data_IF_245224206768
#
_entry.id   IF_245224206768
#
_cell.length_a   1.000
_cell.length_b   1.000
_cell.length_c   1.000
_cell.angle_alpha   90.00
_cell.angle_beta   90.00
_cell.angle_gamma   90.00
#
_symmetry.space_group_name_H-M   'P 1'
#
loop_
_entity.id
_entity.type
_entity.pdbx_description
1 polymer ?
#
# COMPACT_ATOMS: atom_id res chain seq x y z
N UNK A 1 -82.86 4.58 -4.63
CA UNK A 1 -83.01 5.68 -2.87
C UNK A 1 -81.84 5.16 -2.52
N UNK A 2 -80.90 5.60 -2.37
CA UNK A 2 -80.43 5.73 -0.76
C UNK A 2 -79.27 6.62 -1.15
N UNK A 3 -78.89 7.65 -0.39
CA UNK A 3 -77.65 8.79 -0.61
C UNK A 3 -76.57 7.95 -0.17
N UNK A 4 -75.20 8.72 -0.99
CA UNK A 4 -74.15 8.70 -0.61
C UNK A 4 -73.37 9.81 0.51
N UNK A 5 -72.88 9.70 1.55
CA UNK A 5 -72.37 10.78 2.46
C UNK A 5 -71.05 10.86 1.67
N UNK A 6 -70.96 12.79 2.37
CA UNK A 6 -69.42 13.63 1.87
C UNK A 6 -68.30 13.17 2.11
N UNK A 7 -67.10 13.95 1.03
CA UNK A 7 -66.09 14.53 1.14
C UNK A 7 -65.30 13.78 2.56
N UNK A 8 -63.97 13.13 1.95
CA UNK A 8 -62.86 13.29 3.20
C UNK A 8 -61.81 14.33 2.30
N UNK A 9 -61.52 15.43 3.22
CA UNK A 9 -60.94 16.91 3.65
C UNK A 9 -59.77 16.07 3.15
N UNK A 10 -58.29 16.15 1.79
CA UNK A 10 -57.25 16.10 1.82
C UNK A 10 -56.21 17.26 2.02
N UNK A 11 -56.19 17.69 3.54
CA UNK A 11 -55.03 18.48 3.87
C UNK A 11 -54.40 18.58 5.05
N UNK A 12 -53.28 18.44 4.90
CA UNK A 12 -52.22 18.12 5.90
C UNK A 12 -51.28 16.65 6.28
N UNK A 13 -50.72 16.57 4.74
CA UNK A 13 -49.86 15.90 5.34
C UNK A 13 -48.40 16.26 4.72
N UNK A 14 -48.21 17.28 6.15
CA UNK A 14 -46.61 17.69 6.27
C UNK A 14 -45.34 16.58 5.85
N UNK A 15 -45.03 16.83 4.80
CA UNK A 15 -43.51 15.80 4.91
C UNK A 15 -42.75 16.29 5.92
N UNK A 16 -42.51 15.17 6.74
CA UNK A 16 -41.19 14.90 7.50
C UNK A 16 -40.05 14.60 6.96
N UNK A 17 -38.97 15.32 6.70
CA UNK A 17 -38.01 15.15 5.79
C UNK A 17 -37.09 14.76 6.79
N UNK A 18 -36.49 13.73 6.86
CA UNK A 18 -35.92 12.64 7.89
C UNK A 18 -34.52 13.39 7.36
N UNK A 19 -33.41 13.35 8.39
CA UNK A 19 -32.54 13.93 8.42
C UNK A 19 -31.65 13.00 7.08
N UNK A 20 -31.07 14.04 6.10
CA UNK A 20 -30.23 14.23 4.76
C UNK A 20 -28.71 12.86 5.57
N UNK A 21 -28.18 11.68 5.03
CA UNK A 21 -26.83 11.55 5.31
C UNK A 21 -25.98 12.08 4.31
N UNK A 22 -25.62 13.14 4.91
CA UNK A 22 -24.81 14.57 3.67
C UNK A 22 -23.30 14.41 4.40
N UNK A 23 -23.23 14.41 5.53
CA UNK A 23 -21.64 14.09 6.17
C UNK A 23 -20.41 13.17 5.95
N UNK A 24 -21.17 11.80 5.92
CA UNK A 24 -20.32 10.52 5.36
C UNK A 24 -19.75 10.82 3.72
N UNK A 25 -20.37 11.34 2.89
CA UNK A 25 -19.87 11.04 1.83
C UNK A 25 -19.06 12.44 0.70
N UNK A 26 -18.92 13.69 1.70
CA UNK A 26 -18.06 14.78 1.64
C UNK A 26 -16.32 13.99 2.17
N UNK A 27 -16.53 13.87 3.42
CA UNK A 27 -15.41 13.55 3.78
C UNK A 27 -14.08 12.11 3.08
N UNK A 28 -15.35 11.14 2.47
CA UNK A 28 -14.67 10.25 1.60
C UNK A 28 -14.42 10.89 0.50
N UNK A 29 -15.26 11.54 -0.35
CA UNK A 29 -14.63 12.10 -1.53
C UNK A 29 -13.41 13.38 -1.21
N UNK A 30 -13.29 13.64 -0.12
CA UNK A 30 -11.61 14.90 -0.10
C UNK A 30 -10.44 13.96 0.31
N UNK A 31 -10.96 12.81 1.10
CA UNK A 31 -9.53 11.70 1.11
C UNK A 31 -9.75 10.96 0.35
N UNK A 32 -10.17 10.49 -0.90
CA UNK A 32 -9.85 10.42 -2.29
C UNK A 32 -9.12 11.21 -2.92
N UNK A 33 -9.25 12.62 -3.01
CA UNK A 33 -9.01 13.76 -3.50
C UNK A 33 -7.26 13.95 -3.50
N UNK A 34 -7.25 13.97 -1.83
CA UNK A 34 -5.71 13.68 -0.75
C UNK A 34 -5.10 12.60 -1.72
N UNK A 35 -5.51 11.37 -1.52
CA UNK A 35 -4.52 10.06 -1.51
C UNK A 35 -4.11 10.19 -3.62
N UNK A 36 -5.22 10.84 -4.22
CA UNK A 36 -5.01 10.82 -5.61
C UNK A 36 -4.07 11.85 -5.87
N UNK A 37 -4.45 13.25 -5.40
CA UNK A 37 -3.28 14.27 -5.34
C UNK A 37 -1.70 13.77 -4.73
N UNK A 38 -1.45 12.90 -3.89
CA UNK A 38 -0.40 12.41 -3.35
C UNK A 38 0.19 11.41 -4.77
N UNK A 39 -0.47 10.87 -4.91
CA UNK A 39 -0.31 9.84 -6.23
C UNK A 39 0.47 10.67 -7.43
N UNK A 40 -0.23 11.60 -7.87
CA UNK A 40 -0.01 12.76 -8.97
C UNK A 40 1.39 13.11 -8.85
N UNK A 41 1.42 13.43 -7.73
CA UNK A 41 3.10 14.01 -7.11
C UNK A 41 4.24 13.24 -7.10
N UNK A 42 3.80 11.60 -6.52
CA UNK A 42 4.71 10.86 -6.29
C UNK A 42 4.99 10.79 -7.93
N UNK A 43 4.39 10.13 -8.97
CA UNK A 43 4.59 9.77 -10.49
C UNK A 43 5.30 11.04 -11.14
N UNK A 44 4.69 12.41 -10.95
CA UNK A 44 5.43 13.57 -11.60
C UNK A 44 7.04 13.83 -11.12
N UNK A 45 7.67 12.96 -9.78
CA UNK A 45 8.40 13.22 -9.06
C UNK A 45 9.91 12.45 -9.77
N UNK A 46 10.97 13.83 -10.06
CA UNK A 46 11.79 13.86 -10.79
C UNK A 46 13.42 14.14 -9.63
N UNK A 47 12.62 13.57 -8.27
CA UNK A 47 14.37 14.86 -7.59
C UNK A 47 15.44 14.11 -7.43
N UNK A 48 15.53 12.76 -8.05
CA UNK A 48 16.92 12.10 -8.12
C UNK A 48 17.62 11.39 -8.98
N UNK A 49 18.32 12.03 -9.77
CA UNK A 49 18.85 12.51 -10.86
C UNK A 49 18.61 10.36 -11.59
N UNK A 50 19.94 10.12 -10.53
CA UNK A 50 20.33 8.67 -10.92
C UNK A 50 19.35 7.84 -10.78
N UNK A 51 18.38 7.43 -10.31
CA UNK A 51 17.08 7.01 -10.52
C UNK A 51 16.23 7.34 -11.68
N UNK A 52 16.41 8.71 -11.86
CA UNK A 52 15.83 9.04 -13.07
C UNK A 52 16.18 8.24 -14.54
N UNK A 53 17.28 8.67 -14.57
CA UNK A 53 18.70 8.01 -15.29
C UNK A 53 18.39 6.64 -15.54
N UNK A 54 18.40 5.91 -14.33
CA UNK A 54 18.57 4.55 -14.29
C UNK A 54 17.12 3.70 -14.76
N UNK A 55 16.03 4.14 -14.37
CA UNK A 55 14.58 3.77 -14.61
C UNK A 55 13.98 4.13 -16.12
N UNK A 56 14.69 4.95 -16.67
CA UNK A 56 14.71 5.87 -18.26
C UNK A 56 15.07 5.00 -19.32
N UNK A 57 16.64 4.66 -18.72
CA UNK A 57 17.71 3.79 -19.09
C UNK A 57 17.50 2.40 -19.03
N UNK A 58 16.90 1.83 -18.43
CA UNK A 58 16.03 0.65 -18.69
C UNK A 58 14.91 0.28 -19.41
N UNK A 59 14.21 1.14 -19.44
CA UNK A 59 12.98 1.64 -20.73
C UNK A 59 12.95 1.65 -21.98
N UNK A 60 14.27 2.11 -21.89
CA UNK A 60 14.92 2.40 -23.63
C UNK A 60 15.74 0.87 -24.02
N UNK A 61 16.24 0.41 -22.92
CA UNK A 61 17.20 -0.85 -23.11
C UNK A 61 16.53 -1.88 -22.40
N UNK A 62 15.20 -2.64 -22.97
CA UNK A 62 14.91 -3.77 -22.42
C UNK A 62 15.71 -4.77 -22.74
N UNK A 63 15.35 -6.12 -21.73
CA UNK A 63 16.07 -7.15 -22.33
C UNK A 63 15.26 -7.94 -23.33
N UNK A 64 15.79 -8.77 -24.24
CA UNK A 64 15.10 -9.87 -25.22
C UNK A 64 13.70 -10.15 -24.57
N UNK A 65 13.31 -10.50 -23.64
CA UNK A 65 12.06 -10.89 -23.26
C UNK A 65 10.78 -9.66 -22.90
N UNK A 66 11.25 -8.59 -23.05
CA UNK A 66 10.31 -7.23 -22.60
C UNK A 66 10.74 -6.59 -23.37
N UNK A 67 11.19 -6.65 -24.97
CA UNK A 67 11.38 -5.75 -26.06
C UNK A 67 10.30 -5.19 -26.72
N UNK A 68 8.77 -5.89 -26.52
CA UNK A 68 7.78 -5.04 -27.45
C UNK A 68 6.98 -4.73 -26.15
N UNK A 69 7.27 -4.72 -24.86
CA UNK A 69 6.97 -4.24 -24.05
C UNK A 69 6.69 -2.73 -23.39
N UNK A 70 6.02 -1.65 -23.33
CA UNK A 70 6.21 -0.28 -22.93
C UNK A 70 6.31 -0.16 -21.57
N UNK A 71 7.46 0.17 -21.32
CA UNK A 71 7.29 0.19 -19.49
C UNK A 71 7.29 1.58 -19.38
N UNK A 72 6.59 1.55 -17.64
CA UNK A 72 5.92 2.76 -17.27
C UNK A 72 7.22 3.85 -17.37
N UNK A 73 8.39 3.63 -16.37
CA UNK A 73 9.43 4.26 -16.56
C UNK A 73 9.34 5.61 -15.37
N UNK A 74 8.52 5.78 -14.82
CA UNK A 74 7.88 6.87 -13.89
C UNK A 74 8.28 6.23 -12.24
N UNK A 75 7.85 6.53 -11.31
CA UNK A 75 7.46 6.62 -9.70
C UNK A 75 6.90 5.68 -10.09
N UNK A 76 6.56 5.10 -8.73
CA UNK A 76 5.41 4.66 -8.43
C UNK A 76 4.28 5.03 -7.30
N UNK A 77 3.31 5.41 -7.32
CA UNK A 77 2.34 5.32 -6.09
C UNK A 77 1.99 4.07 -5.52
N UNK A 78 1.64 4.08 -4.20
CA UNK A 78 1.70 3.26 -3.87
C UNK A 78 0.11 2.44 -4.14
N UNK A 79 -0.11 1.32 -3.85
CA UNK A 79 -1.55 0.78 -4.37
C UNK A 79 -2.38 0.21 -3.41
N UNK A 80 -3.82 0.03 -3.41
CA UNK A 80 -4.46 -1.01 -2.73
C UNK A 80 -5.82 0.29 -2.36
N UNK A 81 -6.38 -0.31 -0.92
CA UNK A 81 -7.37 0.26 -0.69
C UNK A 81 -7.10 1.42 0.71
N UNK A 82 -7.64 2.71 -0.20
CA UNK A 82 -7.75 3.52 0.67
C UNK A 82 -8.20 3.81 2.38
N UNK A 83 -9.26 2.82 2.56
CA UNK A 83 -9.97 2.47 3.82
C UNK A 83 -8.75 1.46 4.76
N UNK A 84 -7.87 0.99 4.01
CA UNK A 84 -7.03 0.09 4.61
C UNK A 84 -6.45 0.01 6.21
N UNK A 85 -6.52 -1.02 6.69
CA UNK A 85 -6.34 -1.34 8.52
C UNK A 85 -4.53 -1.63 8.50
N UNK A 86 -4.18 -2.67 7.44
CA UNK A 86 -2.69 -3.13 6.67
C UNK A 86 -2.40 -2.14 5.68
N UNK A 87 -0.86 -1.96 6.06
CA UNK A 87 -0.12 -0.58 5.28
C UNK A 87 0.93 -1.77 4.79
N UNK A 88 1.38 -2.09 3.82
CA UNK A 88 2.48 -3.43 3.65
C UNK A 88 3.66 -2.24 2.86
N UNK A 89 4.68 -2.30 3.31
CA UNK A 89 6.17 -1.20 3.13
C UNK A 89 7.08 -2.35 2.92
N UNK A 90 7.44 -2.07 1.13
CA UNK A 90 8.65 -2.58 0.49
C UNK A 90 10.03 -1.52 0.73
N UNK A 91 10.76 -2.09 -0.27
CA UNK A 91 12.13 -1.77 -0.11
C UNK A 91 11.80 -0.03 -1.61
N UNK A 92 11.85 -0.68 -2.66
CA UNK A 92 11.94 0.15 -3.94
C UNK A 92 11.49 -0.63 -5.15
N UNK A 93 10.61 -0.60 -6.26
CA UNK A 93 10.42 -0.92 -7.54
C UNK A 93 11.64 -2.04 -8.05
N UNK A 94 11.25 -2.94 -8.58
CA UNK A 94 12.21 -3.56 -9.32
C UNK A 94 12.37 -3.21 -10.68
N UNK A 95 13.68 -2.87 -11.48
CA UNK A 95 13.81 -2.12 -12.50
C UNK A 95 12.67 -3.08 -13.79
N UNK A 96 12.75 -4.53 -14.12
CA UNK A 96 11.95 -4.92 -14.83
C UNK A 96 10.66 -5.64 -14.32
N UNK A 97 10.60 -5.48 -13.41
CA UNK A 97 8.89 -5.51 -12.40
C UNK A 97 7.96 -4.38 -12.22
N UNK A 98 7.77 -3.40 -11.18
CA UNK A 98 7.16 -2.29 -10.69
C UNK A 98 7.74 -1.09 -12.22
N UNK A 99 8.87 -1.05 -12.28
CA UNK A 99 9.16 -0.01 -13.43
C UNK A 99 8.59 -0.08 -14.67
N UNK A 100 8.74 -1.49 -14.82
CA UNK A 100 7.89 -2.13 -16.34
C UNK A 100 6.50 -2.03 -16.59
N UNK A 101 5.91 -2.50 -15.41
CA UNK A 101 4.40 -3.04 -15.39
C UNK A 101 3.30 -1.36 -14.74
N UNK A 102 4.26 -0.58 -13.87
CA UNK A 102 3.72 0.56 -13.16
C UNK A 102 2.74 0.20 -12.13
N UNK A 103 2.94 -0.85 -11.39
CA UNK A 103 2.28 -1.20 -9.94
C UNK A 103 3.36 -2.04 -9.52
N UNK A 104 3.62 -1.55 -7.77
CA UNK A 104 4.75 -1.83 -7.07
C UNK A 104 4.11 -3.43 -6.93
N UNK A 105 5.03 -4.16 -6.44
CA UNK A 105 5.23 -5.63 -6.76
C UNK A 105 4.99 -6.18 -7.83
N UNK A 106 4.30 -5.60 -9.43
CA UNK A 106 3.90 -6.83 -10.18
C UNK A 106 5.11 -6.55 -10.97
N UNK A 107 4.48 -8.19 -11.41
CA UNK A 107 5.15 -8.83 -12.87
C UNK A 107 6.95 -9.58 -12.37
N UNK A 108 6.83 -9.86 -11.39
CA UNK A 108 8.43 -10.38 -10.74
C UNK A 108 7.93 -10.96 -9.72
N UNK A 109 9.43 -12.04 -9.41
CA UNK A 109 9.37 -13.46 -8.57
C UNK A 109 8.93 -12.83 -7.03
N UNK A 110 8.81 -11.33 -6.57
CA UNK A 110 8.59 -11.01 -5.27
C UNK A 110 7.31 -10.70 -5.11
N UNK A 111 6.62 -10.35 -6.44
CA UNK A 111 5.29 -10.00 -6.53
C UNK A 111 4.34 -11.16 -6.55
N UNK A 112 4.69 -12.21 -7.21
CA UNK A 112 3.95 -13.56 -6.98
C UNK A 112 3.99 -14.18 -5.49
N UNK A 113 5.42 -14.27 -4.68
CA UNK A 113 5.05 -14.45 -3.19
C UNK A 113 3.96 -13.39 -2.63
N UNK A 114 4.14 -12.30 -2.64
CA UNK A 114 3.70 -11.10 -1.85
C UNK A 114 2.06 -11.31 -2.03
N UNK A 115 1.49 -11.53 -3.43
CA UNK A 115 0.34 -11.30 -3.94
C UNK A 115 -0.50 -12.48 -3.76
N UNK A 116 0.12 -13.76 -3.87
CA UNK A 116 0.13 -14.96 -3.44
C UNK A 116 -0.74 -15.55 -2.04
N UNK A 117 0.46 -14.68 -0.94
CA UNK A 117 0.34 -14.57 0.08
C UNK A 117 -1.21 -13.93 0.74
N UNK A 118 -1.25 -12.58 -0.09
CA UNK A 118 -2.33 -11.56 0.21
C UNK A 118 -3.83 -12.27 0.15
N UNK A 119 -3.61 -12.90 -1.28
CA UNK A 119 -5.15 -13.44 -1.79
C UNK A 119 -5.41 -14.66 -0.47
N UNK A 120 -4.55 -15.62 -0.20
CA UNK A 120 -4.79 -16.89 1.21
C UNK A 120 -5.29 -16.06 2.07
N UNK A 121 -4.69 -14.87 2.54
CA UNK A 121 -5.08 -14.43 3.85
C UNK A 121 -6.19 -13.39 3.53
N UNK A 122 -7.08 -13.25 1.96
CA UNK A 122 -7.83 -12.67 2.41
C UNK A 122 -7.82 -10.79 2.01
N UNK A 123 -6.49 -10.46 1.65
CA UNK A 123 -6.16 -9.65 1.51
C UNK A 123 -6.35 -8.92 -0.07
N UNK A 124 -6.39 -9.66 -1.07
CA UNK A 124 -6.25 -9.89 -2.30
C UNK A 124 -7.34 -10.78 -3.11
N UNK A 125 -8.09 -9.94 -4.57
CA UNK A 125 -9.15 -10.99 -4.97
C UNK A 125 -8.84 -12.05 -6.04
N UNK A 126 -7.05 -12.31 -6.33
CA UNK A 126 -6.20 -12.95 -7.07
C UNK A 126 -5.05 -12.88 -6.60
N UNK A 127 -4.27 -14.40 -6.59
CA UNK A 127 -3.17 -14.48 -6.23
C UNK A 127 -2.17 -13.90 -7.09
N UNK A 128 -2.41 -13.48 -8.72
CA UNK A 128 -1.23 -13.47 -9.11
C UNK A 128 -1.45 -12.05 -9.74
N UNK A 129 -0.26 -11.09 -9.88
CA UNK A 129 -0.30 -9.67 -10.87
C UNK A 129 0.81 -9.74 -11.82
N UNK A 130 0.13 -8.87 -13.11
CA UNK A 130 1.01 -9.19 -14.25
C UNK A 130 1.48 -8.07 -14.91
N UNK A 131 0.05 -7.31 -14.56
CA UNK A 131 0.38 -5.89 -14.93
C UNK A 131 -0.66 -5.16 -14.27
N UNK A 132 -0.73 -3.32 -14.26
CA UNK A 132 -1.45 -2.56 -13.70
C UNK A 132 -3.18 -2.78 -14.15
N UNK A 133 -3.96 -3.12 -14.72
CA UNK A 133 -4.80 -3.43 -15.90
C UNK A 133 -5.18 -4.93 -15.50
N UNK A 134 -4.46 -5.59 -14.24
CA UNK A 134 -5.20 -6.91 -14.55
C UNK A 134 -6.83 -7.68 -13.67
N UNK A 135 -6.87 -6.39 -13.13
CA UNK A 135 -8.28 -6.46 -12.44
C UNK A 135 -7.69 -6.72 -10.33
N UNK A 136 -6.70 -7.01 -10.70
CA UNK A 136 -6.06 -6.76 -8.89
C UNK A 136 -7.01 -6.10 -8.09
N UNK A 137 -7.51 -6.33 -6.84
CA UNK A 137 -7.49 -5.41 -6.27
C UNK A 137 -7.30 -5.93 -4.49
N UNK A 138 -6.56 -5.06 -3.96
CA UNK A 138 -6.38 -5.63 -2.39
C UNK A 138 -7.56 -4.58 -1.91
N UNK A 139 -7.82 -5.78 -0.60
CA UNK A 139 -9.21 -5.65 -0.02
C UNK A 139 -9.06 -4.69 1.68
N UNK A 140 -8.91 -4.30 2.04
CA UNK A 140 -8.55 -3.77 3.72
C UNK A 140 -6.76 -3.75 3.67
N UNK A 141 -5.63 -3.18 2.55
CA UNK A 141 -4.85 -3.36 2.56
C UNK A 141 -4.09 -2.18 1.50
N UNK A 142 -3.03 -1.51 1.70
CA UNK A 142 -2.49 -0.92 1.13
C UNK A 142 -0.80 -1.00 0.94
N UNK A 143 -0.21 -1.31 -0.28
CA UNK A 143 1.29 -1.47 -0.41
C UNK A 143 2.07 -0.50 -1.09
N UNK A 144 3.01 -0.03 -0.43
CA UNK A 144 3.85 1.19 -0.64
C UNK A 144 5.24 0.61 -0.39
N UNK A 145 6.27 1.72 -0.87
CA UNK A 145 7.96 1.30 -0.90
C UNK A 145 8.72 2.78 0.19
N UNK A 146 9.59 2.41 0.51
CA UNK A 146 10.54 3.25 0.88
C UNK A 146 11.13 4.04 -0.06
N UNK A 147 11.46 3.63 -1.65
CA UNK A 147 11.66 4.15 -2.66
C UNK A 147 10.64 4.16 -3.58
N UNK A 148 10.27 5.21 -4.04
CA UNK A 148 9.22 4.90 -5.25
C UNK A 148 9.77 4.82 -7.05
N UNK A 149 11.12 4.88 -7.42
CA UNK A 149 11.74 4.45 -8.03
C UNK A 149 12.64 3.22 -8.09
N UNK A 150 12.97 2.75 -9.04
CA UNK A 150 13.75 1.28 -9.20
C UNK A 150 15.56 1.91 -9.21
N UNK A 151 16.14 1.59 -8.35
CA UNK A 151 17.32 1.82 -8.19
C UNK A 151 18.38 1.03 -9.25
N UNK A 152 19.58 0.81 -9.50
CA UNK A 152 20.42 0.23 -9.58
C UNK A 152 20.55 -0.89 -8.93
N UNK A 153 20.72 -1.80 -9.05
CA UNK A 153 21.37 -3.31 -8.54
C UNK A 153 20.31 -3.54 -7.05
N UNK A 154 18.73 -2.87 -7.17
CA UNK A 154 18.09 -3.00 -6.24
C UNK A 154 18.46 -2.06 -4.83
N UNK A 155 19.62 -1.10 -4.90
CA UNK A 155 20.10 -0.34 -3.96
C UNK A 155 20.02 0.63 -3.64
N UNK A 156 19.19 1.52 -2.96
CA UNK A 156 18.79 3.38 -3.25
C UNK A 156 20.18 3.41 -2.21
N UNK A 157 20.13 4.81 -2.34
CA UNK A 157 21.64 5.43 -1.67
C UNK A 157 20.69 6.07 -0.54
N UNK A 158 21.57 6.42 0.51
CA UNK A 158 21.01 7.44 1.35
C UNK A 158 20.31 8.93 1.21
N UNK A 159 20.42 9.41 0.74
CA UNK A 159 20.03 10.91 -0.12
C UNK A 159 18.59 10.65 -0.67
N UNK A 160 18.93 9.22 -1.04
CA UNK A 160 17.28 8.80 -2.22
C UNK A 160 16.01 8.65 -0.86
N UNK A 161 16.64 7.56 -0.26
CA UNK A 161 15.59 7.03 0.89
C UNK A 161 15.39 8.83 1.39
N UNK A 162 16.17 10.25 1.97
CA UNK A 162 15.58 10.80 2.56
C UNK A 162 15.12 11.91 1.82
N UNK A 163 15.06 12.21 0.44
CA UNK A 163 14.52 12.78 -0.66
C UNK A 163 12.84 12.19 -1.05
N UNK A 164 13.11 10.51 -0.69
CA UNK A 164 11.74 9.98 -0.80
C UNK A 164 11.07 9.67 -0.10
N UNK A 165 11.41 9.61 1.48
CA UNK A 165 10.59 9.65 2.92
C UNK A 165 9.43 10.83 3.29
N UNK A 166 9.42 12.02 2.60
CA UNK A 166 8.26 12.58 2.83
C UNK A 166 6.87 11.93 2.23
N UNK A 167 7.30 11.30 0.63
CA UNK A 167 5.68 10.48 0.47
C UNK A 167 5.40 9.49 1.60
N UNK A 168 6.31 8.87 1.88
CA UNK A 168 6.14 7.74 2.87
C UNK A 168 5.57 8.28 4.10
N UNK A 169 5.58 9.36 4.70
CA UNK A 169 5.20 10.40 5.77
C UNK A 169 3.92 10.97 5.58
N UNK A 170 3.73 11.25 4.39
CA UNK A 170 2.31 11.87 3.86
C UNK A 170 1.23 10.79 3.31
N UNK A 171 1.54 10.07 3.23
CA UNK A 171 0.72 8.47 3.68
C UNK A 171 0.90 8.25 5.23
N UNK A 172 1.31 7.80 6.09
CA UNK A 172 0.54 7.91 7.68
C UNK A 172 0.02 9.23 7.88
N UNK A 173 0.30 9.84 7.24
CA UNK A 173 -0.60 10.90 7.81
C UNK A 173 -2.34 11.15 6.64
N UNK A 174 -2.19 10.32 5.88
CA UNK A 174 -3.37 9.92 5.30
C UNK A 174 -4.09 8.60 5.84
N UNK A 175 -3.60 7.49 5.47
CA UNK A 175 -4.04 6.61 6.48
C UNK A 175 -3.63 6.31 7.43
N UNK A 176 -5.41 7.38 8.36
CA UNK A 176 -5.48 7.04 9.76
C UNK A 176 -6.24 5.79 10.31
N UNK A 177 -6.77 4.73 9.43
CA UNK A 177 -7.28 3.60 9.71
C UNK A 177 -6.34 2.79 9.81
N UNK A 178 -4.80 2.64 9.50
CA UNK A 178 -3.72 1.98 9.81
C UNK A 178 -3.57 1.57 11.26
N UNK A 179 -3.90 0.11 11.76
CA UNK A 179 -3.62 -0.64 12.55
C UNK A 179 -2.48 -1.55 12.54
N UNK A 180 -2.22 -2.18 11.33
CA UNK A 180 -1.14 -2.90 11.43
C UNK A 180 -0.07 -2.67 10.05
N UNK A 181 0.84 -2.61 10.40
CA UNK A 181 2.47 -2.56 9.34
C UNK A 181 3.00 -3.46 9.57
N UNK A 182 3.22 -4.12 7.73
CA UNK A 182 4.07 -4.75 7.35
C UNK A 182 5.34 -4.55 7.17
N UNK A 183 6.43 -4.64 7.51
CA UNK A 183 7.97 -3.94 6.91
C UNK A 183 8.35 -4.89 6.41
N UNK A 184 8.65 -5.01 4.76
CA UNK A 184 8.69 -6.53 3.90
C UNK A 184 10.86 -6.14 4.09
N UNK A 185 11.34 -6.64 5.05
CA UNK A 185 13.23 -6.09 4.95
C UNK A 185 13.34 -5.37 6.17
N UNK A 186 14.65 -5.20 6.79
CA UNK A 186 15.25 -4.19 7.66
C UNK A 186 15.34 -3.32 7.28
N UNK A 187 15.59 -2.60 5.46
CA UNK A 187 15.73 -1.46 4.97
C UNK A 187 14.01 -0.66 5.10
N UNK A 188 13.34 -1.32 5.00
CA UNK A 188 11.57 -1.05 4.75
C UNK A 188 11.20 -0.33 6.48
N UNK A 189 11.85 -1.61 7.56
CA UNK A 189 11.43 -1.45 8.95
C UNK A 189 12.12 -0.47 9.09
N UNK A 190 13.55 0.00 8.87
CA UNK A 190 14.16 1.16 9.54
C UNK A 190 13.73 2.37 8.39
N UNK A 191 13.17 2.41 7.05
CA UNK A 191 12.57 3.35 6.44
C UNK A 191 10.97 3.62 7.25
N UNK A 192 10.25 2.90 7.55
CA UNK A 192 8.98 2.83 8.37
C UNK A 192 9.51 3.54 9.40
N UNK A 193 10.10 3.15 10.35
CA UNK A 193 10.68 4.07 12.09
C UNK A 193 10.90 5.32 11.34
N UNK A 194 11.72 5.46 10.53
CA UNK A 194 12.14 7.01 10.77
C UNK A 194 10.90 7.81 9.92
N UNK A 195 10.24 7.33 9.16
CA UNK A 195 8.84 8.05 8.77
C UNK A 195 7.80 8.23 9.36
N UNK A 196 7.74 7.23 10.67
CA UNK A 196 6.80 7.13 11.71
C UNK A 196 7.27 8.37 12.98
N UNK A 197 8.51 8.49 12.79
CA UNK A 197 9.44 9.54 13.89
C UNK A 197 9.26 10.72 13.45
N UNK A 198 9.43 10.96 11.90
CA UNK A 198 9.11 11.83 11.14
C UNK A 198 7.41 12.72 11.26
N UNK A 199 6.84 11.57 11.82
CA UNK A 199 5.02 11.76 11.58
C UNK A 199 5.07 12.13 13.34
N UNK A 200 5.48 12.63 13.99
CA UNK A 200 5.28 12.40 15.38
C UNK A 200 5.06 11.57 16.47
N UNK A 201 5.58 10.39 15.74
CA UNK A 201 5.62 9.07 16.07
C UNK A 201 7.00 9.04 17.42
N UNK A 202 6.62 8.46 18.51
CA UNK A 202 7.42 7.84 19.67
C UNK A 202 7.80 6.68 19.31
N UNK A 203 9.40 6.77 19.44
CA UNK A 203 9.84 5.37 19.00
C UNK A 203 10.11 4.35 20.46
N UNK A 204 9.78 3.44 20.92
CA UNK A 204 9.71 2.65 22.04
C UNK A 204 11.21 2.52 22.44
N UNK A 205 11.68 2.78 23.74
CA UNK A 205 12.50 2.19 24.00
C UNK A 205 12.86 0.99 24.74
N UNK A 206 14.10 -0.22 24.50
CA UNK A 206 14.99 -0.32 23.93
C UNK A 206 14.18 0.12 22.20
N UNK A 207 14.98 0.21 21.47
CA UNK A 207 14.30 0.62 20.11
C UNK A 207 14.24 -0.74 19.44
N UNK A 208 12.84 -1.14 18.84
CA UNK A 208 12.59 -2.87 18.51
C UNK A 208 13.54 -2.71 17.44
N UNK A 209 13.83 -4.35 17.21
CA UNK A 209 14.91 -5.08 16.27
C UNK A 209 14.24 -5.63 15.33
N UNK A 210 14.75 -5.56 14.33
CA UNK A 210 14.11 -6.22 13.22
C UNK A 210 14.66 -7.62 13.07
N UNK A 211 13.86 -9.02 12.70
CA UNK A 211 13.71 -10.45 12.65
C UNK A 211 12.33 -10.40 11.95
N UNK A 212 12.65 -11.60 11.50
CA UNK A 212 11.45 -12.13 10.78
C UNK A 212 10.70 -12.87 11.64
N UNK A 213 9.05 -12.39 11.74
CA UNK A 213 8.37 -12.58 12.54
C UNK A 213 8.27 -11.14 14.04
N UNK A 214 9.33 -11.02 14.10
CA UNK A 214 9.17 -10.16 15.26
C UNK A 214 8.49 -8.97 14.90
N UNK A 215 7.39 -8.69 16.51
CA UNK A 215 6.39 -7.36 16.19
C UNK A 215 6.92 -6.79 17.50
N UNK A 216 6.20 -5.42 17.37
CA UNK A 216 5.65 -4.31 18.53
C UNK A 216 4.96 -3.90 18.52
N UNK A 217 4.25 -3.54 19.38
CA UNK A 217 3.01 -2.22 19.28
C UNK A 217 3.63 -1.10 19.58
N UNK A 218 3.73 -0.24 18.91
CA UNK A 218 3.65 1.44 19.23
C UNK A 218 2.79 1.59 19.76
N UNK A 219 3.84 3.41 20.07
CA UNK A 219 2.90 4.28 21.31
C UNK A 219 1.19 4.41 20.78
N UNK A 220 1.20 4.62 19.40
CA UNK A 220 -0.14 4.94 18.82
C UNK A 220 -1.04 4.03 18.77
N UNK A 221 -0.52 2.48 19.26
CA UNK A 221 -1.47 1.72 18.96
C UNK A 221 -0.88 0.72 18.07
N UNK A 222 -0.40 1.22 16.69
CA UNK A 222 -0.17 0.53 15.69
C UNK A 222 0.71 -0.78 15.91
N UNK A 223 0.63 -1.80 15.34
CA UNK A 223 1.06 -3.30 15.33
C UNK A 223 2.56 -3.28 13.92
N UNK A 224 3.42 -3.12 14.52
CA UNK A 224 4.60 -3.54 13.62
C UNK A 224 4.95 -4.72 13.45
N UNK A 225 4.72 -5.42 12.15
CA UNK A 225 5.08 -6.71 12.12
C UNK A 225 6.57 -7.13 11.11
N UNK A 226 7.41 -7.74 11.29
CA UNK A 226 8.93 -7.83 10.31
C UNK A 226 8.50 -8.69 9.79
N UNK A 227 9.03 -8.75 8.15
CA UNK A 227 9.10 -9.88 7.59
C UNK A 227 10.43 -9.86 6.70
N UNK A 228 10.94 -11.13 6.47
CA UNK A 228 12.44 -11.20 5.40
C UNK A 228 11.27 -10.64 4.20
N UNK A 229 12.27 -10.04 3.33
CA UNK A 229 11.76 -9.43 1.24
C UNK A 229 11.89 -11.07 1.43
N UNK A 230 10.89 -10.86 0.48
CA UNK A 230 10.82 -12.11 -0.86
C UNK A 230 11.41 -11.76 -2.26
N UNK A 231 12.50 -11.51 -1.88
CA UNK A 231 13.66 -11.65 -3.20
C UNK A 231 14.15 -13.01 -3.67
N UNK A 232 14.68 -12.87 -4.64
CA UNK A 232 15.39 -14.45 -5.31
C UNK A 232 16.37 -15.14 -4.14
N UNK A 233 17.33 -14.13 -3.48
CA UNK A 233 17.75 -14.56 -2.66
C UNK A 233 17.59 -14.96 -1.46
N UNK A 234 16.57 -14.26 -0.90
CA UNK A 234 16.15 -15.04 -0.01
C UNK A 234 15.17 -16.26 0.08
N UNK A 235 14.69 -16.47 -1.26
CA UNK A 235 13.91 -17.48 -1.78
C UNK A 235 14.34 -18.73 -1.94
N UNK A 236 15.69 -18.37 -2.36
CA UNK A 236 16.16 -19.84 -3.32
C UNK A 236 17.39 -20.17 -2.25
N UNK A 237 17.55 -19.64 -1.67
CA UNK A 237 18.60 -19.89 -0.40
C UNK A 237 17.58 -20.26 0.52
N UNK A 238 16.31 -20.52 0.96
CA UNK A 238 15.44 -21.07 1.65
C UNK A 238 15.58 -20.57 3.02
N UNK A 239 16.32 -18.97 3.33
CA UNK A 239 16.23 -18.29 4.36
C UNK A 239 14.61 -18.05 4.44
N UNK A 240 13.67 -17.62 3.25
CA UNK A 240 12.46 -17.30 3.22
C UNK A 240 11.54 -18.66 2.77
N UNK A 241 10.62 -19.13 3.33
CA UNK A 241 9.99 -20.02 2.82
C UNK A 241 8.62 -19.89 2.49
N UNK A 242 7.70 -20.33 1.65
CA UNK A 242 6.61 -20.02 1.74
C UNK A 242 5.84 -19.98 3.01
N UNK A 243 5.36 -21.13 3.73
CA UNK A 243 4.98 -20.86 5.16
C UNK A 243 5.62 -20.11 6.17
N UNK A 244 6.59 -19.98 6.24
CA UNK A 244 7.10 -18.55 6.87
C UNK A 244 6.83 -17.31 6.42
N UNK A 245 6.46 -17.22 5.15
CA UNK A 245 5.89 -15.84 4.60
C UNK A 245 4.33 -15.83 4.86
N UNK A 246 3.87 -16.89 4.59
CA UNK A 246 2.59 -16.77 4.71
C UNK A 246 1.78 -16.62 6.30
N UNK A 247 2.70 -16.90 7.16
CA UNK A 247 2.12 -16.70 8.50
C UNK A 247 2.78 -15.25 9.03
N UNK A 248 2.96 -13.99 8.53
CA UNK A 248 3.11 -12.91 8.71
C UNK A 248 1.56 -12.61 8.05
N UNK A 249 1.35 -13.07 6.67
CA UNK A 249 -0.10 -12.16 6.89
C UNK A 249 -1.72 -13.01 7.58
N UNK A 250 -1.39 -14.01 7.63
CA UNK A 250 -2.23 -14.45 8.65
C UNK A 250 -2.38 -13.98 10.25
N UNK A 251 -0.92 -13.66 10.65
CA UNK A 251 -0.63 -13.38 11.92
C UNK A 251 -1.28 -11.73 11.78
N UNK A 252 -1.00 -11.04 10.70
CA UNK A 252 -1.59 -9.49 10.86
C UNK A 252 -3.14 -9.69 10.89
N UNK A 253 -3.86 -10.45 10.05
CA UNK A 253 -4.89 -10.58 10.02
C UNK A 253 -5.62 -10.99 11.31
N UNK A 254 -5.20 -11.97 12.08
CA UNK A 254 -5.67 -12.30 13.19
C UNK A 254 -5.67 -11.33 14.33
N UNK A 255 -4.33 -9.77 14.04
CA UNK A 255 -4.53 -8.82 14.54
C UNK A 255 -5.83 -7.63 14.00
N UNK A 256 -6.12 -7.89 13.53
CA UNK A 256 -7.39 -7.18 12.67
C UNK A 256 -8.55 -7.35 13.09
N UNK A 257 -8.53 -8.70 13.05
CA UNK A 257 -10.14 -9.75 13.77
C UNK A 257 -10.27 -9.12 15.96
N UNK A 258 -9.04 -8.65 15.82
CA UNK A 258 -9.36 -8.14 17.20
C UNK A 258 -9.50 -6.89 17.73
N UNK A 259 -9.43 -6.39 16.73
CA UNK A 259 -9.52 -5.33 16.69
C UNK A 259 -10.87 -4.39 16.61
N UNK A 260 -11.71 -3.54 17.12
CA UNK A 260 -13.22 -3.58 17.25
C UNK A 260 -13.00 -3.12 16.22
#
# INVERSE_FOLDING_TARGET
MDRLPESWNLSTLATQRGPQPRLCATKTSMFMNEVQQLHRTVIACRKCPRLVRWREQVARNPPRRYRDEKYWARPLPGFGDPDARLLIIGLAPAAHGGNRTGRIFTGDRSGDWLYGALYAAGFANQPNSSHRNDGLRLMDCYITAAVRCAPPDNKPSTVEFTRCRPYLVQELKLFKTVCVVIALGKIAFDSFLSAYQENDGTIPKPRPRFGHGASVILPNGVTLICSYHPSQQNTFTGKLTRPMFQSIFERARAVLQEMP
#
